data_IF_596552360489
#
_entry.id   IF_596552360489
#
_cell.length_a   1.000
_cell.length_b   1.000
_cell.length_c   1.000
_cell.angle_alpha   90.00
_cell.angle_beta   90.00
_cell.angle_gamma   90.00
#
_symmetry.space_group_name_H-M   'P 1'
#
loop_
_entity.id
_entity.type
_entity.pdbx_description
1 polymer ?
#
# COMPACT_ATOMS: atom_id res chain seq x y z
N UNK A 1 -35.47 9.63 -12.39
CA UNK A 1 -34.58 8.13 -11.75
C UNK A 1 -35.33 7.25 -11.07
N UNK A 2 -35.95 6.42 -11.86
CA UNK A 2 -36.75 4.83 -10.88
C UNK A 2 -35.61 4.21 -10.12
N UNK A 3 -36.00 4.21 -8.93
CA UNK A 3 -35.12 3.13 -8.40
C UNK A 3 -36.11 1.56 -8.20
N UNK A 4 -35.56 0.62 -8.81
CA UNK A 4 -35.87 -0.87 -9.08
C UNK A 4 -36.59 -1.10 -7.55
N UNK A 5 -38.05 -1.98 -8.23
CA UNK A 5 -38.17 -2.44 -6.70
C UNK A 5 -37.84 -3.60 -6.59
N UNK A 6 -36.99 -3.27 -5.19
CA UNK A 6 -37.25 -4.82 -4.62
C UNK A 6 -36.56 -4.20 -2.82
N UNK A 7 -37.38 -3.33 -2.65
CA UNK A 7 -36.94 -2.87 -0.94
C UNK A 7 -37.42 -4.24 0.03
N UNK A 8 -36.20 -5.14 0.45
CA UNK A 8 -36.20 -6.20 1.10
C UNK A 8 -36.47 -4.96 2.84
N UNK A 9 -37.14 -5.27 3.64
CA UNK A 9 -37.13 -4.62 4.81
C UNK A 9 -35.78 -4.27 5.06
N UNK A 10 -35.34 -2.80 5.41
CA UNK A 10 -34.32 -2.37 6.14
C UNK A 10 -33.91 -2.95 7.32
N UNK A 11 -33.30 -4.30 7.20
CA UNK A 11 -32.56 -4.81 8.31
C UNK A 11 -31.87 -4.18 9.09
N UNK A 12 -32.14 -4.43 10.45
CA UNK A 12 -31.70 -3.52 11.67
C UNK A 12 -30.03 -3.37 11.58
N UNK A 13 -29.33 -2.93 11.37
CA UNK A 13 -27.40 -3.22 11.34
C UNK A 13 -27.63 -2.86 12.91
N UNK A 14 -26.93 -3.83 13.39
CA UNK A 14 -26.98 -3.32 14.76
C UNK A 14 -25.16 -3.30 15.69
N UNK A 15 -24.24 -3.84 13.83
CA UNK A 15 -22.76 -3.89 14.02
C UNK A 15 -22.59 -3.27 13.24
N UNK A 16 -20.94 -2.55 13.24
CA UNK A 16 -19.90 -2.53 11.88
C UNK A 16 -19.38 -2.91 12.59
N UNK A 17 -18.18 -3.79 11.24
CA UNK A 17 -16.71 -4.04 10.97
C UNK A 17 -16.48 -3.35 9.84
N UNK A 18 -15.29 -1.92 10.68
CA UNK A 18 -14.51 -1.62 9.48
C UNK A 18 -13.36 -1.88 9.83
N UNK A 19 -12.88 -1.91 7.98
CA UNK A 19 -11.44 -2.11 7.54
C UNK A 19 -10.56 -1.21 8.20
N UNK A 20 -9.18 -1.55 8.43
CA UNK A 20 -8.11 -0.94 9.13
C UNK A 20 -7.35 -0.08 8.21
N UNK A 21 -6.79 -0.67 6.91
CA UNK A 21 -5.91 -0.05 6.20
C UNK A 21 -6.83 0.24 4.69
N UNK A 22 -6.90 1.69 4.08
CA UNK A 22 -7.45 2.28 3.49
C UNK A 22 -8.87 2.27 3.68
N UNK A 23 -9.57 2.35 4.97
CA UNK A 23 -10.93 2.50 5.58
C UNK A 23 -10.81 3.78 6.83
N UNK A 24 -10.03 3.43 7.89
CA UNK A 24 -9.59 3.81 8.92
C UNK A 24 -8.60 4.56 9.16
N UNK A 25 -7.69 4.10 8.28
CA UNK A 25 -6.28 4.67 8.37
C UNK A 25 -5.43 4.52 6.73
N UNK A 26 -5.15 5.64 6.68
CA UNK A 26 -4.33 6.06 5.05
C UNK A 26 -2.84 5.61 5.18
N UNK A 27 -3.01 4.03 4.94
CA UNK A 27 -1.56 3.43 5.00
C UNK A 27 -0.90 3.57 3.74
N UNK A 28 -1.78 3.54 2.46
CA UNK A 28 -1.31 4.22 1.43
C UNK A 28 0.21 5.45 0.96
N UNK A 29 -0.86 6.22 1.80
CA UNK A 29 0.17 7.68 1.62
C UNK A 29 1.51 7.73 2.51
N UNK A 30 1.15 7.25 3.71
CA UNK A 30 2.32 6.89 4.33
C UNK A 30 3.51 5.72 3.59
N UNK A 31 3.25 5.35 3.22
CA UNK A 31 3.81 4.09 2.28
C UNK A 31 4.67 4.88 1.41
N UNK A 32 3.89 5.44 0.91
CA UNK A 32 4.39 6.10 -0.97
C UNK A 32 5.69 7.12 -0.62
N UNK A 33 5.53 7.87 0.45
CA UNK A 33 6.72 8.72 1.62
C UNK A 33 7.71 8.12 1.88
N UNK A 34 7.66 6.76 2.34
CA UNK A 34 8.91 6.35 3.13
C UNK A 34 9.86 5.57 1.87
N UNK A 35 8.74 4.97 0.90
CA UNK A 35 9.16 4.92 -0.69
C UNK A 35 10.32 5.50 -1.47
N UNK A 36 9.75 6.39 -1.09
CA UNK A 36 10.22 7.94 -1.87
C UNK A 36 12.03 8.01 -1.35
N UNK A 37 11.52 8.54 0.14
CA UNK A 37 12.71 8.70 0.66
C UNK A 37 13.71 7.67 0.37
N UNK A 38 13.55 6.31 0.76
CA UNK A 38 14.03 5.22 0.03
C UNK A 38 14.91 5.19 -0.97
N UNK A 39 14.22 5.43 -2.41
CA UNK A 39 14.52 5.91 -3.46
C UNK A 39 15.19 6.44 -3.61
N UNK A 40 15.20 8.08 -3.14
CA UNK A 40 16.04 8.93 -3.30
C UNK A 40 17.52 8.47 -2.89
N UNK A 41 18.14 7.27 -2.02
CA UNK A 41 19.32 6.84 -1.48
C UNK A 41 19.93 6.66 -2.72
N UNK A 42 19.37 6.20 -3.85
CA UNK A 42 19.58 5.09 -4.49
C UNK A 42 19.94 6.76 -6.05
N UNK A 43 19.74 7.50 -5.94
CA UNK A 43 18.87 8.47 -7.11
C UNK A 43 18.03 7.80 -8.17
N UNK A 44 17.08 6.90 -7.62
CA UNK A 44 16.11 6.56 -8.06
C UNK A 44 14.65 7.77 -7.86
N UNK A 45 13.83 7.74 -8.77
CA UNK A 45 12.62 9.02 -8.39
C UNK A 45 11.64 7.63 -8.15
N UNK A 46 10.35 7.71 -7.16
CA UNK A 46 9.18 6.78 -7.57
C UNK A 46 8.18 7.13 -8.66
N UNK A 47 8.04 5.86 -9.33
CA UNK A 47 7.11 5.98 -10.41
C UNK A 47 5.81 5.57 -10.06
N UNK A 48 4.97 6.81 -9.58
CA UNK A 48 3.36 6.29 -8.42
C UNK A 48 2.16 5.98 -9.45
N UNK A 49 2.59 5.81 -10.69
CA UNK A 49 1.28 4.87 -11.48
C UNK A 49 1.70 3.48 -11.51
N UNK A 50 3.12 3.19 -11.42
CA UNK A 50 3.43 1.87 -11.28
C UNK A 50 2.99 0.99 -9.59
N UNK A 51 3.48 2.32 -8.73
CA UNK A 51 2.61 2.30 -7.51
C UNK A 51 1.50 1.73 -7.21
N UNK A 52 1.00 2.84 -7.41
CA UNK A 52 -0.82 2.47 -7.21
C UNK A 52 -1.36 1.04 -8.37
N UNK A 53 -0.63 0.90 -8.82
CA UNK A 53 -1.51 0.03 -10.05
C UNK A 53 -1.31 -1.92 -9.93
N UNK A 54 0.56 -1.86 -9.40
CA UNK A 54 0.96 -2.93 -9.38
C UNK A 54 1.23 -3.25 -8.01
N UNK A 55 0.83 -2.70 -7.22
CA UNK A 55 1.25 -3.29 -5.68
C UNK A 55 0.19 -3.11 -4.78
N UNK A 56 -1.06 -2.94 -5.18
CA UNK A 56 -1.90 -2.94 -4.29
C UNK A 56 -2.55 -4.52 -4.06
N UNK A 57 -2.35 -4.96 -3.25
CA UNK A 57 -2.56 -6.20 -2.48
C UNK A 57 -1.97 -7.24 -2.85
N UNK A 58 -0.65 -7.18 -2.95
CA UNK A 58 0.66 -7.91 -2.93
C UNK A 58 0.82 -8.06 -1.87
N UNK A 59 1.68 -9.37 -0.85
CA UNK A 59 2.43 -9.53 0.29
C UNK A 59 3.57 -8.47 0.46
N UNK A 60 4.17 -8.40 1.70
CA UNK A 60 5.36 -7.54 1.38
C UNK A 60 6.40 -8.22 0.95
N UNK A 61 6.39 -9.40 0.67
CA UNK A 61 7.47 -10.14 0.16
C UNK A 61 7.14 -10.02 -1.18
N UNK A 62 6.20 -10.16 -2.13
CA UNK A 62 6.19 -9.84 -3.31
C UNK A 62 6.25 -8.55 -4.01
N UNK A 63 5.75 -7.56 -3.02
CA UNK A 63 6.37 -6.41 -3.36
C UNK A 63 7.76 -5.98 -2.85
N UNK A 64 8.62 -6.23 -1.87
CA UNK A 64 9.72 -6.21 -1.99
C UNK A 64 10.51 -6.97 -3.12
N UNK A 65 10.11 -7.92 -3.97
CA UNK A 65 10.79 -8.72 -4.91
C UNK A 65 10.33 -7.84 -5.81
N UNK A 66 9.62 -7.31 -6.31
CA UNK A 66 8.88 -6.73 -7.06
C UNK A 66 9.75 -5.49 -7.05
N UNK A 67 9.96 -4.24 -6.18
CA UNK A 67 10.44 -2.72 -6.32
C UNK A 67 12.24 -3.20 -6.03
N UNK A 68 12.74 -4.52 -5.96
CA UNK A 68 14.02 -4.62 -5.98
C UNK A 68 14.47 -4.59 -7.62
N UNK A 69 13.63 -5.18 -7.96
CA UNK A 69 13.64 -5.48 -9.85
C UNK A 69 12.97 -4.48 -10.08
N UNK A 70 11.89 -4.01 -9.99
CA UNK A 70 11.41 -2.37 -11.16
C UNK A 70 12.64 -1.07 -10.82
N UNK A 71 13.32 -0.90 -9.50
CA UNK A 71 13.98 -0.39 -9.89
C UNK A 71 15.99 -0.63 -10.09
N UNK A 72 15.84 -1.48 -10.02
CA UNK A 72 16.89 -1.95 -10.28
C UNK A 72 18.57 -2.02 -9.15
N UNK A 73 17.46 -2.28 -7.92
CA UNK A 73 18.82 -2.30 -6.47
C UNK A 73 19.60 -2.94 -6.31
N UNK A 74 21.06 -2.57 -6.05
CA UNK A 74 21.99 -3.40 -5.80
C UNK A 74 21.59 -4.24 -4.30
N UNK A 75 20.78 -4.58 -4.18
CA UNK A 75 20.19 -5.47 -2.65
C UNK A 75 19.44 -6.53 -3.00
N UNK A 76 19.10 -7.29 -2.31
CA UNK A 76 18.12 -8.29 -2.08
C UNK A 76 16.31 -8.11 -1.65
N UNK A 77 15.47 -8.69 -1.83
CA UNK A 77 14.29 -8.34 -1.13
C UNK A 77 14.14 -8.54 0.00
N UNK A 78 15.16 -9.01 1.12
CA UNK A 78 15.11 -9.39 2.34
C UNK A 78 15.86 -8.29 2.80
N UNK A 79 16.95 -7.85 2.38
CA UNK A 79 17.93 -6.34 2.43
C UNK A 79 16.98 -5.14 2.30
N UNK A 80 16.26 -5.06 1.67
CA UNK A 80 15.29 -4.08 1.34
C UNK A 80 14.66 -3.92 2.37
N UNK A 81 13.73 -4.96 3.12
CA UNK A 81 12.84 -4.94 4.11
C UNK A 81 13.54 -4.76 5.04
N UNK A 82 14.85 -5.10 5.78
CA UNK A 82 15.45 -4.60 6.56
C UNK A 82 15.55 -2.94 7.10
N UNK A 83 16.13 -2.76 5.86
CA UNK A 83 16.69 -1.00 5.43
C UNK A 83 15.45 -0.24 5.71
N UNK A 84 14.55 -0.81 5.03
CA UNK A 84 12.93 0.06 4.96
C UNK A 84 12.17 -0.29 5.89
N UNK A 85 12.01 -1.14 6.73
CA UNK A 85 11.37 -1.68 8.16
C UNK A 85 11.44 -0.12 9.04
N UNK A 86 12.53 0.17 9.46
CA UNK A 86 12.98 0.96 10.45
C UNK A 86 12.62 2.60 10.16
N UNK A 87 12.55 2.89 9.08
CA UNK A 87 11.82 3.95 8.02
C UNK A 87 10.22 4.08 8.92
N UNK A 88 9.74 2.82 8.73
CA UNK A 88 8.51 3.53 9.25
C UNK A 88 7.92 3.86 10.73
N UNK A 89 8.88 3.77 11.51
CA UNK A 89 8.79 3.58 13.39
C UNK A 89 9.68 5.34 13.59
N UNK A 90 10.23 6.03 12.23
CA UNK A 90 10.83 7.24 12.28
C UNK A 90 9.79 8.39 12.16
N UNK A 91 8.63 7.90 11.49
CA UNK A 91 7.31 8.81 10.97
C UNK A 91 6.40 8.13 11.91
#
# INVERSE_FOLDING_TARGET
MSCCGSCKPKTKVLAVILDLDGTLLDTENATKGILKEFLTRYGKEVDREREDKKRLGMTQKESAAGIVKDYDLPLTPEQFVNEITPMYREK
#
